data_IF_347365248463
#
_entry.id   IF_347365248463
#
_cell.length_a   1.000
_cell.length_b   1.000
_cell.length_c   1.000
_cell.angle_alpha   90.00
_cell.angle_beta   90.00
_cell.angle_gamma   90.00
#
_symmetry.space_group_name_H-M   'P 1'
#
loop_
_entity.id
_entity.type
_entity.pdbx_description
1 polymer ?
#
# COMPACT_ATOMS: atom_id res chain seq x y z
N UNK A 1 -2.35 45.55 -20.22
CA UNK A 1 -3.38 44.92 -19.80
C UNK A 1 -3.47 43.24 -19.32
N UNK A 2 -2.98 42.93 -18.23
CA UNK A 2 -3.24 41.32 -18.02
C UNK A 2 -4.56 41.05 -18.22
N UNK A 3 -4.37 39.75 -18.95
CA UNK A 3 -5.53 39.33 -18.81
C UNK A 3 -5.35 38.03 -18.27
N UNK A 4 -6.76 38.27 -16.68
CA UNK A 4 -6.19 36.90 -15.59
C UNK A 4 -7.43 36.06 -16.14
N UNK A 5 -6.81 34.62 -16.75
CA UNK A 5 -7.75 33.49 -16.30
C UNK A 5 -8.08 33.14 -15.34
N UNK A 6 -9.33 32.92 -15.04
CA UNK A 6 -9.68 32.54 -13.84
C UNK A 6 -9.59 30.56 -14.09
N UNK A 7 -8.83 29.92 -13.36
CA UNK A 7 -9.24 28.49 -13.59
C UNK A 7 -10.88 28.50 -12.87
N UNK A 8 -11.52 27.68 -13.38
CA UNK A 8 -12.86 27.17 -12.73
C UNK A 8 -12.19 26.38 -11.53
N UNK A 9 -12.88 26.44 -10.21
CA UNK A 9 -12.88 25.13 -9.11
C UNK A 9 -14.11 24.56 -9.35
N UNK A 10 -14.14 23.28 -9.92
CA UNK A 10 -15.00 22.58 -9.40
C UNK A 10 -14.84 21.55 -8.23
N UNK A 11 -15.92 20.97 -7.67
CA UNK A 11 -16.59 20.86 -6.42
C UNK A 11 -16.06 19.45 -5.83
N UNK A 12 -15.04 20.48 -5.07
CA UNK A 12 -14.30 19.27 -3.67
C UNK A 12 -14.13 20.08 -2.27
N UNK A 13 -15.48 20.49 -2.04
CA UNK A 13 -15.66 20.77 -0.58
C UNK A 13 -15.97 19.45 0.12
N UNK A 14 -15.21 18.80 1.09
CA UNK A 14 -16.19 18.26 2.15
C UNK A 14 -17.48 18.35 2.62
N UNK A 15 -17.86 16.54 2.74
CA UNK A 15 -19.11 17.14 2.80
C UNK A 15 -19.60 16.86 4.55
N UNK A 16 -20.48 17.18 4.93
CA UNK A 16 -20.70 17.18 6.45
C UNK A 16 -20.55 15.87 7.21
N UNK A 17 -20.74 15.29 6.00
CA UNK A 17 -20.15 13.72 7.22
C UNK A 17 -18.31 13.31 7.15
N UNK A 18 -17.79 13.83 6.36
CA UNK A 18 -16.72 13.66 5.97
C UNK A 18 -15.96 14.60 6.91
N UNK A 19 -16.69 16.20 7.26
CA UNK A 19 -16.38 16.73 8.15
C UNK A 19 -16.50 16.33 9.83
N UNK A 20 -17.61 15.61 9.77
CA UNK A 20 -17.94 15.03 11.18
C UNK A 20 -16.65 13.86 11.19
N UNK A 21 -16.68 13.14 10.35
CA UNK A 21 -15.49 11.95 11.03
C UNK A 21 -14.07 12.76 11.22
N UNK A 22 -13.93 13.82 9.90
CA UNK A 22 -12.74 14.21 10.35
C UNK A 22 -12.19 14.99 12.12
N UNK A 23 -13.52 15.54 12.42
CA UNK A 23 -13.90 15.88 13.72
C UNK A 23 -13.57 15.05 15.05
N UNK A 24 -14.10 13.65 15.01
CA UNK A 24 -14.85 12.17 15.73
C UNK A 24 -13.03 11.68 15.54
N UNK A 25 -11.86 12.02 14.51
CA UNK A 25 -11.16 11.45 14.24
C UNK A 25 -9.64 12.03 15.63
N UNK A 26 -9.81 13.67 15.69
CA UNK A 26 -9.52 14.44 16.35
C UNK A 26 -9.52 14.21 18.06
N UNK A 27 -11.21 14.08 18.29
CA UNK A 27 -11.63 14.26 19.68
C UNK A 27 -10.99 12.78 20.06
N UNK A 28 -11.01 11.80 19.12
CA UNK A 28 -10.33 10.19 19.41
C UNK A 28 -8.56 10.23 19.40
N UNK A 29 -8.03 11.36 19.49
CA UNK A 29 -6.40 11.63 18.99
C UNK A 29 -6.14 10.68 17.96
N UNK A 30 -6.82 10.12 17.31
CA UNK A 30 -6.23 9.94 16.15
C UNK A 30 -4.98 10.89 14.82
N UNK A 31 -5.66 11.84 14.96
CA UNK A 31 -5.79 13.07 14.53
C UNK A 31 -4.79 14.26 15.99
N UNK A 32 -3.40 14.10 15.73
CA UNK A 32 -2.66 15.30 17.06
C UNK A 32 -2.92 16.37 16.83
N UNK A 33 -2.88 17.52 17.23
CA UNK A 33 -2.53 19.04 17.12
C UNK A 33 -1.36 18.98 16.55
N UNK A 34 -0.18 18.21 16.35
CA UNK A 34 0.84 18.66 16.40
C UNK A 34 0.90 17.88 14.47
N UNK A 35 -0.16 17.25 14.51
CA UNK A 35 -0.20 15.97 12.60
C UNK A 35 -0.70 17.27 12.27
N UNK A 36 -2.46 17.81 12.67
CA UNK A 36 -3.40 18.67 12.30
C UNK A 36 -2.46 20.09 11.69
N UNK A 37 -1.19 20.44 12.39
CA UNK A 37 -0.32 21.64 12.15
C UNK A 37 0.27 21.42 11.27
N UNK A 38 1.21 20.10 11.41
CA UNK A 38 2.60 19.92 10.25
C UNK A 38 1.72 19.93 9.14
N UNK A 39 0.37 19.19 8.42
CA UNK A 39 -0.60 19.27 7.14
C UNK A 39 -0.77 20.82 6.96
N UNK A 40 -1.70 21.71 7.85
CA UNK A 40 -2.28 23.26 7.19
C UNK A 40 -1.05 23.48 7.25
N UNK A 41 0.37 23.14 7.80
CA UNK A 41 1.26 24.38 7.29
C UNK A 41 2.22 23.64 5.94
N UNK A 42 1.77 22.64 5.11
CA UNK A 42 2.38 21.37 4.20
C UNK A 42 3.62 21.30 4.84
N UNK A 43 4.01 21.57 6.30
CA UNK A 43 5.70 20.12 6.68
C UNK A 43 4.88 18.87 6.70
N UNK A 44 5.74 18.54 6.20
CA UNK A 44 6.22 16.79 5.75
C UNK A 44 5.63 16.22 6.88
N UNK A 45 5.41 15.13 7.08
CA UNK A 45 4.62 14.60 8.24
C UNK A 45 6.14 13.70 9.07
N UNK A 46 6.32 14.78 9.67
CA UNK A 46 7.09 13.85 11.04
C UNK A 46 7.67 12.02 10.97
N UNK A 47 8.68 11.68 10.18
CA UNK A 47 8.75 10.25 9.94
C UNK A 47 8.53 9.60 11.58
N UNK A 48 9.07 10.27 12.65
CA UNK A 48 8.34 9.50 14.00
C UNK A 48 7.34 9.34 14.26
N UNK A 49 6.43 10.14 13.72
CA UNK A 49 4.54 10.08 13.67
C UNK A 49 4.44 8.54 12.97
N UNK A 50 4.89 8.87 11.52
CA UNK A 50 4.61 7.47 10.92
C UNK A 50 5.06 6.17 11.38
N UNK A 51 6.42 6.15 11.75
CA UNK A 51 6.66 5.14 12.82
C UNK A 51 5.78 4.60 13.56
N UNK A 52 5.75 5.44 15.36
CA UNK A 52 4.56 5.17 15.55
C UNK A 52 3.30 4.70 15.21
N UNK A 53 2.52 5.32 14.12
CA UNK A 53 1.69 4.59 13.74
C UNK A 53 1.69 3.69 13.28
N UNK A 54 2.48 3.04 12.37
CA UNK A 54 3.10 1.53 12.45
C UNK A 54 2.75 1.09 13.81
N UNK A 55 3.50 1.20 13.99
CA UNK A 55 3.73 0.45 15.85
C UNK A 55 2.49 -0.33 16.36
N UNK A 56 1.79 1.38 16.39
CA UNK A 56 0.34 0.88 16.49
C UNK A 56 -0.13 -0.02 15.78
N UNK A 57 -0.39 -0.21 14.89
CA UNK A 57 -1.40 -0.54 13.84
C UNK A 57 -0.56 -2.32 14.47
N UNK A 58 0.58 -2.64 14.08
CA UNK A 58 1.33 -4.19 15.05
C UNK A 58 0.90 -4.34 15.89
N UNK A 59 0.34 -3.80 16.87
CA UNK A 59 0.19 -3.87 17.66
C UNK A 59 -1.72 -4.15 17.77
N UNK A 60 -2.54 -3.33 16.95
CA UNK A 60 -3.58 -3.55 16.97
C UNK A 60 -4.45 -4.72 16.12
N UNK A 61 -3.64 -4.92 15.03
CA UNK A 61 -3.82 -5.92 13.65
C UNK A 61 -3.26 -7.22 14.66
N UNK A 62 -1.86 -7.32 14.34
CA UNK A 62 -1.34 -8.55 14.94
C UNK A 62 -1.05 -8.55 16.30
N UNK A 63 -1.46 -8.01 17.41
CA UNK A 63 -0.72 -8.00 18.97
C UNK A 63 0.79 -7.95 19.21
N UNK A 64 1.31 -7.30 18.11
CA UNK A 64 2.61 -7.61 17.99
C UNK A 64 3.40 -5.86 18.62
N UNK A 65 4.04 -6.17 19.66
CA UNK A 65 4.91 -5.26 20.00
C UNK A 65 6.24 -5.23 19.26
N UNK A 66 6.19 -4.31 18.11
CA UNK A 66 7.37 -4.05 17.16
C UNK A 66 8.36 -2.82 17.26
N UNK A 67 9.62 -2.80 17.58
CA UNK A 67 10.65 -1.68 17.92
C UNK A 67 11.05 -1.39 16.57
N UNK A 68 10.49 0.26 15.95
CA UNK A 68 10.87 0.71 15.08
C UNK A 68 12.21 1.72 15.08
N UNK A 69 12.44 2.14 16.13
CA UNK A 69 13.53 3.27 16.91
C UNK A 69 15.31 2.77 15.72
N UNK A 70 15.64 3.54 15.40
CA UNK A 70 16.19 3.55 14.21
C UNK A 70 16.45 2.64 13.16
N UNK A 71 14.93 2.82 12.73
CA UNK A 71 14.67 2.17 10.99
C UNK A 71 15.07 3.53 10.43
N UNK A 72 15.85 2.87 9.47
CA UNK A 72 16.33 3.58 7.93
C UNK A 72 14.80 4.07 7.33
N UNK A 73 14.98 5.12 7.36
CA UNK A 73 13.36 5.94 5.98
C UNK A 73 14.28 5.96 5.29
N UNK A 74 13.82 5.74 4.00
CA UNK A 74 14.39 6.19 2.64
C UNK A 74 13.83 7.75 2.21
N UNK A 75 14.74 8.71 1.79
CA UNK A 75 13.98 10.07 1.52
C UNK A 75 13.21 9.87 0.59
N UNK A 76 11.79 10.53 1.18
CA UNK A 76 10.61 10.63 0.57
C UNK A 76 10.73 11.52 -1.17
N UNK A 77 10.66 10.77 -2.03
CA UNK A 77 10.32 11.45 -3.78
C UNK A 77 9.38 12.19 -3.55
N UNK A 78 8.97 13.08 -3.94
CA UNK A 78 7.55 13.68 -5.06
C UNK A 78 6.82 12.75 -5.31
N UNK A 79 5.89 12.64 -5.05
CA UNK A 79 4.61 11.53 -5.16
C UNK A 79 4.40 10.34 -4.49
N UNK A 80 5.65 10.06 -3.58
CA UNK A 80 5.63 8.71 -2.93
C UNK A 80 5.05 9.28 -1.97
N UNK A 81 3.75 9.14 -1.20
CA UNK A 81 3.62 9.71 0.16
C UNK A 81 2.89 8.66 1.04
N UNK A 82 3.08 7.16 0.81
CA UNK A 82 2.86 6.05 1.37
C UNK A 82 3.85 5.39 1.69
N UNK A 83 4.32 5.51 2.97
CA UNK A 83 5.14 4.83 3.91
C UNK A 83 4.46 3.52 4.65
N UNK A 84 5.20 1.95 3.76
CA UNK A 84 5.09 1.16 3.89
C UNK A 84 6.84 0.67 5.16
N UNK A 85 5.83 0.12 5.93
CA UNK A 85 6.94 -0.82 7.20
C UNK A 85 6.76 -2.00 6.97
N UNK A 86 7.63 -2.89 6.92
CA UNK A 86 7.46 -4.39 7.06
C UNK A 86 8.10 -4.85 7.99
N UNK A 87 7.31 -5.03 9.07
CA UNK A 87 7.94 -5.71 10.73
C UNK A 87 8.52 -7.17 9.83
N UNK A 88 9.44 -7.50 10.98
CA UNK A 88 10.41 -8.78 11.25
C UNK A 88 9.04 -10.14 10.88
N UNK A 89 9.45 -10.98 10.50
CA UNK A 89 8.21 -12.27 10.73
C UNK A 89 6.94 -11.82 10.10
N UNK A 90 6.84 -10.46 9.29
CA UNK A 90 5.46 -10.74 8.28
C UNK A 90 5.89 -11.86 7.06
N UNK A 91 5.26 -12.78 7.01
CA UNK A 91 5.40 -13.88 5.87
C UNK A 91 3.81 -13.19 5.09
N UNK A 92 4.21 -13.76 3.53
CA UNK A 92 3.10 -14.41 2.60
C UNK A 92 1.86 -14.94 3.36
N UNK A 93 2.28 -15.96 4.22
CA UNK A 93 1.13 -16.59 4.85
C UNK A 93 0.24 -15.85 5.67
N UNK A 94 0.86 -15.35 6.44
CA UNK A 94 0.68 -14.56 7.87
C UNK A 94 0.27 -13.12 7.44
N UNK A 95 0.46 -12.58 6.43
CA UNK A 95 -0.26 -11.48 5.97
C UNK A 95 -1.55 -11.46 5.50
N UNK A 96 -1.37 -13.03 4.49
CA UNK A 96 -2.92 -13.24 3.51
C UNK A 96 -4.04 -13.50 5.33
N UNK A 97 -3.60 -14.17 5.98
CA UNK A 97 -4.33 -14.75 6.70
C UNK A 97 -5.03 -13.86 7.75
N UNK A 98 -4.24 -12.61 7.95
CA UNK A 98 -4.80 -11.57 8.78
C UNK A 98 -5.85 -10.65 7.63
N UNK A 99 -5.75 -10.91 6.72
CA UNK A 99 -6.35 -9.98 5.53
C UNK A 99 -8.00 -11.03 5.42
N UNK A 100 -7.71 -12.66 5.62
CA UNK A 100 -8.92 -13.76 5.40
C UNK A 100 -9.82 -13.22 6.75
N UNK A 101 -8.92 -12.81 8.39
CA UNK A 101 -9.77 -12.73 9.39
C UNK A 101 -10.29 -11.22 9.40
N UNK A 102 -10.33 -10.82 8.42
CA UNK A 102 -11.14 -8.84 8.13
C UNK A 102 -11.81 -8.85 6.82
N UNK A 103 -11.60 -9.57 6.46
CA UNK A 103 -12.72 -9.25 5.21
C UNK A 103 -12.27 -10.84 4.07
N UNK A 104 -13.39 -10.99 3.17
CA UNK A 104 -13.97 -12.26 2.11
C UNK A 104 -12.46 -12.20 1.55
N UNK A 105 -11.93 -13.35 1.29
CA UNK A 105 -10.53 -13.20 0.67
C UNK A 105 -10.71 -14.79 -0.36
N UNK A 106 -9.88 -14.37 -1.39
CA UNK A 106 -10.21 -15.47 -2.70
C UNK A 106 -7.84 -15.62 -2.94
N UNK A 107 -7.86 -16.96 -2.70
CA UNK A 107 -6.45 -17.00 -3.50
C UNK A 107 -6.85 -18.35 -4.25
N UNK A 108 -6.04 -18.27 -5.72
CA UNK A 108 -5.92 -19.12 -6.65
C UNK A 108 -5.35 -20.73 -5.97
N UNK A 109 -4.27 -20.94 -4.96
CA UNK A 109 -3.93 -22.39 -4.73
C UNK A 109 -4.55 -22.52 -3.06
N UNK A 110 -4.42 -23.27 -2.58
CA UNK A 110 -4.11 -24.21 -0.92
C UNK A 110 -3.15 -23.86 -0.51
N UNK A 111 -1.75 -24.20 -1.79
CA UNK A 111 -0.61 -23.75 -1.07
C UNK A 111 -0.20 -23.01 -0.37
N UNK A 112 0.73 -23.69 1.34
CA UNK A 112 1.30 -22.32 2.28
C UNK A 112 1.87 -21.13 1.06
N UNK A 113 1.38 -19.82 1.17
CA UNK A 113 2.29 -18.80 0.41
C UNK A 113 3.95 -18.40 1.01
N UNK A 114 3.94 -19.07 2.57
CA UNK A 114 5.70 -18.97 2.55
C UNK A 114 6.55 -19.84 1.92
N UNK A 115 5.99 -20.77 1.18
CA UNK A 115 6.54 -21.59 0.47
C UNK A 115 6.67 -21.82 -0.78
N UNK A 116 5.68 -20.70 -1.73
CA UNK A 116 6.01 -20.81 -3.16
C UNK A 116 5.78 -18.99 -3.50
N UNK A 117 6.06 -18.69 -2.56
CA UNK A 117 6.16 -16.97 -2.78
C UNK A 117 7.68 -16.73 -2.51
N UNK A 118 8.22 -15.78 -3.47
CA UNK A 118 9.58 -15.42 -3.09
C UNK A 118 9.81 -13.73 -3.80
N UNK A 119 10.30 -13.29 -2.42
CA UNK A 119 10.44 -11.39 -2.52
C UNK A 119 11.79 -10.99 -3.06
N UNK A 120 11.64 -10.20 -3.34
CA UNK A 120 13.29 -9.08 -3.69
C UNK A 120 13.56 -8.73 -2.67
N UNK A 121 12.58 -7.76 -1.60
CA UNK A 121 12.74 -7.02 -0.78
C UNK A 121 11.85 -8.05 0.85
N UNK A 122 12.66 -8.46 1.54
CA UNK A 122 12.12 -9.04 2.93
C UNK A 122 13.02 -8.54 4.31
N UNK A 123 11.94 -8.70 4.88
CA UNK A 123 12.34 -8.44 6.45
C UNK A 123 13.22 -9.39 7.06
N UNK A 124 13.88 -10.24 6.85
CA UNK A 124 14.34 -11.55 7.31
C UNK A 124 15.59 -11.28 8.31
N UNK A 125 16.13 -10.02 7.50
CA UNK A 125 17.68 -8.94 8.04
C UNK A 125 17.11 -8.08 9.16
N UNK A 126 15.88 -7.95 9.56
CA UNK A 126 15.45 -6.67 9.96
C UNK A 126 14.02 -6.26 9.92
N UNK A 127 13.37 -5.05 10.07
CA UNK A 127 12.58 -4.55 9.98
C UNK A 127 12.90 -3.73 8.59
N UNK A 128 11.83 -3.18 7.58
CA UNK A 128 12.38 -2.17 6.65
C UNK A 128 11.41 -0.98 5.96
N UNK A 129 11.49 -0.37 5.89
CA UNK A 129 10.60 0.44 5.27
C UNK A 129 11.07 1.18 3.69
N UNK A 130 9.92 1.41 2.85
CA UNK A 130 9.80 1.36 1.10
C UNK A 130 8.30 2.49 1.47
N UNK A 131 8.74 3.62 0.36
CA UNK A 131 7.68 4.52 0.08
C UNK A 131 6.80 4.11 -1.35
N UNK A 132 5.61 4.33 -1.29
CA UNK A 132 4.73 4.07 -2.59
C UNK A 132 3.84 5.49 -2.70
N UNK A 133 3.33 5.42 -4.08
CA UNK A 133 2.21 6.59 -3.71
C UNK A 133 0.94 6.21 -3.40
N UNK A 134 0.38 7.19 -2.67
CA UNK A 134 -1.22 6.92 -1.98
C UNK A 134 -2.30 7.06 -3.04
N UNK A 135 -2.25 6.34 -4.08
CA UNK A 135 -3.67 5.97 -4.54
C UNK A 135 -4.22 4.72 -4.40
N UNK A 136 -5.72 4.88 -4.88
CA UNK A 136 -6.62 3.80 -4.86
C UNK A 136 -5.71 2.32 -5.57
N UNK A 137 -5.82 3.23 -6.63
CA UNK A 137 -5.33 2.18 -8.02
C UNK A 137 -4.44 2.26 -7.95
N UNK A 138 -3.14 1.78 -8.55
CA UNK A 138 -2.25 1.25 -9.00
C UNK A 138 -1.32 2.07 -10.09
N UNK A 139 0.07 2.42 -10.25
CA UNK A 139 0.63 3.55 -10.92
C UNK A 139 0.00 3.49 -12.26
N UNK A 140 -0.94 4.83 -12.83
CA UNK A 140 -1.08 4.47 -14.34
C UNK A 140 -0.21 4.73 -15.03
N UNK A 141 1.50 5.01 -15.27
CA UNK A 141 2.30 5.45 -16.11
C UNK A 141 2.59 3.76 -15.92
N UNK A 142 2.25 2.98 -15.13
CA UNK A 142 2.89 1.54 -15.39
C UNK A 142 2.15 0.71 -16.17
N UNK A 143 0.88 1.00 -16.67
CA UNK A 143 0.01 0.31 -17.12
C UNK A 143 0.49 -0.41 -18.66
N UNK A 144 0.16 -1.37 -19.01
CA UNK A 144 0.79 -2.38 -20.24
C UNK A 144 2.10 -2.75 -20.10
N UNK A 145 2.71 -2.49 -19.08
CA UNK A 145 4.22 -2.98 -18.76
C UNK A 145 4.13 -4.61 -17.88
N UNK A 146 4.74 -5.45 -18.18
CA UNK A 146 4.90 -6.69 -17.84
C UNK A 146 5.99 -7.07 -16.70
N UNK A 147 5.90 -7.82 -15.71
CA UNK A 147 6.70 -7.62 -14.45
C UNK A 147 8.58 -7.41 -15.69
N UNK A 148 8.30 -8.43 -16.55
CA UNK A 148 9.82 -8.23 -17.53
C UNK A 148 10.40 -6.84 -17.82
N UNK A 149 8.97 -6.13 -18.28
CA UNK A 149 9.46 -5.01 -18.72
C UNK A 149 9.94 -3.80 -17.44
N UNK A 150 9.25 -3.83 -16.82
CA UNK A 150 9.47 -3.15 -15.35
C UNK A 150 11.05 -3.43 -15.16
N UNK A 151 11.19 -5.14 -15.25
CA UNK A 151 12.78 -5.26 -14.78
C UNK A 151 14.07 -4.75 -15.84
N UNK A 152 13.52 -4.71 -17.36
CA UNK A 152 14.62 -4.07 -18.35
C UNK A 152 14.28 -2.93 -17.92
N UNK A 153 13.50 -1.54 -17.43
CA UNK A 153 13.26 -0.69 -17.53
C UNK A 153 14.13 0.00 -15.62
N UNK A 154 14.70 -1.40 -15.08
CA UNK A 154 15.31 -0.98 -13.92
C UNK A 154 14.16 -0.89 -12.95
N UNK A 155 12.72 -0.50 -13.12
CA UNK A 155 11.62 -0.04 -11.76
C UNK A 155 11.55 -1.16 -11.01
N UNK A 156 11.93 -0.59 -9.94
CA UNK A 156 11.52 -1.60 -9.06
C UNK A 156 10.51 -1.71 -8.38
N UNK A 157 9.35 -2.58 -8.60
CA UNK A 157 8.31 -2.70 -8.17
C UNK A 157 7.85 -3.16 -6.93
N UNK A 158 6.53 -3.44 -6.10
CA UNK A 158 5.96 -3.97 -4.90
C UNK A 158 6.23 -4.90 -4.99
N UNK A 159 6.39 -5.68 -3.68
CA UNK A 159 6.46 -7.19 -3.18
C UNK A 159 5.16 -7.43 -2.35
N UNK A 160 4.71 -8.81 -3.06
CA UNK A 160 3.50 -8.85 -2.52
C UNK A 160 3.44 -9.07 -1.18
N UNK A 161 4.38 -8.98 0.10
CA UNK A 161 3.91 -8.57 1.32
C UNK A 161 3.90 -7.05 1.68
N UNK A 162 4.95 -6.39 0.91
CA UNK A 162 4.05 -4.54 1.07
C UNK A 162 2.73 -4.61 0.70
N UNK A 163 2.25 -5.00 -0.34
CA UNK A 163 0.93 -5.40 -1.05
C UNK A 163 -0.30 -5.49 -0.10
N UNK A 164 -0.10 -6.76 0.42
CA UNK A 164 -0.96 -7.17 1.75
C UNK A 164 -1.06 -6.02 2.76
N UNK A 165 0.15 -5.30 3.35
CA UNK A 165 0.40 -4.71 4.65
C UNK A 165 -0.65 -3.28 4.25
N UNK A 166 0.01 -3.20 3.03
CA UNK A 166 -0.92 -1.56 2.05
C UNK A 166 -2.19 -1.84 2.31
N UNK A 167 -2.81 -3.26 1.61
CA UNK A 167 -4.25 -3.12 2.04
C UNK A 167 -4.90 -3.30 3.12
N UNK A 168 -3.95 -4.75 3.96
CA UNK A 168 -4.95 -4.25 5.77
C UNK A 168 -4.63 -2.89 6.35
N UNK A 169 -3.53 -2.06 5.65
CA UNK A 169 -3.32 -0.75 6.52
C UNK A 169 -4.44 0.50 5.86
N UNK A 170 -4.47 0.24 4.43
CA UNK A 170 -5.95 1.08 4.40
C UNK A 170 -7.08 0.72 4.44
N UNK A 171 -7.23 -0.63 4.68
CA UNK A 171 -8.62 -0.89 4.97
C UNK A 171 -8.77 -0.63 6.56
N UNK A 172 -7.83 -0.92 7.54
CA UNK A 172 -7.96 -0.72 8.94
C UNK A 172 -8.00 1.41 8.56
N UNK A 173 -7.74 2.05 7.91
CA UNK A 173 -8.16 3.46 8.27
C UNK A 173 -9.43 3.86 7.14
N UNK A 174 -10.02 3.20 6.31
CA UNK A 174 -10.60 3.65 5.81
C UNK A 174 -12.14 3.07 5.60
N UNK A 175 -12.54 1.17 6.25
CA UNK A 175 -13.28 0.61 5.89
C UNK A 175 -13.46 0.53 4.07
N UNK A 176 -12.55 0.63 3.52
CA UNK A 176 -12.62 0.56 1.92
C UNK A 176 -11.38 -0.07 1.43
N UNK A 177 -11.14 -0.35 -0.15
CA UNK A 177 -10.08 -1.77 -0.58
C UNK A 177 -9.52 -0.70 -1.97
N UNK A 178 -8.35 -1.20 -1.93
CA UNK A 178 -7.50 -0.70 -2.65
C UNK A 178 -7.95 -1.60 -4.10
N UNK A 179 -7.36 -1.42 -5.66
CA UNK A 179 -6.89 -2.04 -6.78
C UNK A 179 -8.73 -2.14 -6.83
N UNK A 180 -9.41 -1.00 -7.29
CA UNK A 180 -11.19 -1.55 -7.46
C UNK A 180 -11.26 -1.88 -8.77
N UNK A 181 -10.63 -0.83 -9.68
CA UNK A 181 -10.60 -1.30 -11.32
C UNK A 181 -9.54 -1.78 -11.89
N UNK A 182 -8.66 -2.10 -11.48
CA UNK A 182 -7.33 -2.68 -11.84
C UNK A 182 -6.31 -3.48 -11.20
N UNK A 183 -5.62 -4.16 -11.40
CA UNK A 183 -5.28 -5.76 -10.91
C UNK A 183 -2.99 -5.32 -10.25
N UNK A 184 -2.97 -4.83 -8.60
CA UNK A 184 -1.82 -4.91 -8.78
C UNK A 184 -0.95 -5.57 -8.87
N UNK A 185 -0.12 -6.05 -10.47
CA UNK A 185 1.13 -6.59 -9.91
C UNK A 185 2.08 -6.72 -9.11
N UNK A 186 2.21 -7.38 -8.48
CA UNK A 186 3.48 -7.42 -7.26
C UNK A 186 4.97 -7.74 -7.95
N UNK A 187 5.40 -7.05 -8.99
CA UNK A 187 6.41 -7.46 -9.73
C UNK A 187 7.86 -7.44 -9.48
N UNK A 188 7.78 -7.11 -7.88
CA UNK A 188 8.93 -7.52 -7.06
C UNK A 188 9.05 -8.88 -6.00
N UNK A 189 7.93 -9.75 -6.47
CA UNK A 189 7.65 -11.29 -6.29
C UNK A 189 7.51 -11.76 -7.12
N UNK A 190 8.04 -13.21 -7.19
CA UNK A 190 7.33 -14.69 -7.93
C UNK A 190 6.94 -15.66 -7.15
N UNK A 191 6.53 -16.64 -8.01
CA UNK A 191 5.76 -17.68 -7.39
C UNK A 191 6.99 -18.64 -7.58
N UNK A 192 7.05 -19.89 -7.21
CA UNK A 192 8.00 -20.96 -7.42
C UNK A 192 8.27 -21.28 -8.58
N UNK A 193 7.34 -21.23 -9.45
CA UNK A 193 7.38 -21.24 -10.77
C UNK A 193 7.78 -20.29 -11.77
N UNK A 194 7.50 -19.30 -11.03
CA UNK A 194 8.20 -17.60 -11.98
C UNK A 194 7.20 -17.12 -12.15
N UNK A 195 5.96 -17.54 -12.14
CA UNK A 195 4.94 -16.15 -12.64
C UNK A 195 4.88 -15.43 -10.96
N UNK A 196 4.10 -14.38 -11.82
CA UNK A 196 4.18 -13.38 -10.64
C UNK A 196 2.66 -12.89 -10.07
N UNK A 197 3.16 -12.56 -8.74
CA UNK A 197 1.71 -11.86 -7.67
C UNK A 197 0.92 -11.23 -8.29
N UNK A 198 -0.58 -10.99 -8.34
CA UNK A 198 -1.47 -10.38 -8.46
C UNK A 198 -2.31 -10.36 -7.71
N UNK A 199 -3.05 -8.83 -7.26
CA UNK A 199 -4.01 -8.34 -6.15
C UNK A 199 -4.71 -7.46 -6.59
N UNK A 200 -6.31 -7.61 -6.16
CA UNK A 200 -7.10 -6.78 -6.59
C UNK A 200 -8.00 -7.23 -5.65
N UNK A 201 -9.29 -5.96 -5.47
CA UNK A 201 -10.48 -6.20 -4.77
C UNK A 201 -11.79 -6.26 -5.95
N UNK A 202 -12.40 -7.42 -5.48
CA UNK A 202 -13.34 -7.91 -6.55
C UNK A 202 -14.37 -7.01 -6.27
N UNK A 203 -14.82 -6.14 -7.15
CA UNK A 203 -16.70 -5.70 -5.95
C UNK A 203 -17.58 -6.52 -6.58
N UNK A 204 -17.38 -7.09 -7.68
CA UNK A 204 -18.99 -8.39 -8.07
C UNK A 204 -18.77 -9.40 -7.10
N UNK A 205 -17.60 -10.07 -6.71
CA UNK A 205 -17.70 -10.84 -5.31
C UNK A 205 -17.37 -10.41 -4.37
N UNK A 206 -17.13 -9.20 -3.88
CA UNK A 206 -16.83 -8.45 -2.97
C UNK A 206 -15.53 -9.32 -2.09
N UNK A 207 -14.59 -9.89 -2.82
CA UNK A 207 -13.74 -10.55 -2.42
C UNK A 207 -12.42 -9.98 -2.52
N UNK A 208 -11.11 -10.11 -1.34
CA UNK A 208 -9.81 -9.27 -2.14
C UNK A 208 -9.33 -10.53 -2.43
N UNK A 209 -8.76 -10.68 -3.43
CA UNK A 209 -8.10 -11.52 -4.49
C UNK A 209 -6.39 -11.28 -4.97
N UNK A 210 -6.12 -12.79 -4.93
CA UNK A 210 -4.72 -13.11 -4.90
C UNK A 210 -4.68 -14.26 -6.04
N UNK A 211 -4.26 -13.93 -6.85
CA UNK A 211 -4.26 -14.95 -8.26
C UNK A 211 -2.25 -14.62 -8.32
N UNK A 212 -2.53 -15.18 -10.29
CA UNK A 212 -0.85 -14.69 -10.92
C UNK A 212 -1.12 -14.25 -12.39
N UNK A 213 0.11 -14.01 -12.57
CA UNK A 213 -0.26 -13.44 -14.11
C UNK A 213 1.44 -14.19 -15.07
N UNK A 214 1.13 -14.59 -15.51
CA UNK A 214 2.81 -14.67 -16.47
C UNK A 214 3.83 -13.49 -16.34
N UNK A 215 4.73 -13.84 -16.47
CA UNK A 215 6.11 -12.03 -16.44
C UNK A 215 5.73 -11.59 -17.33
N UNK A 216 5.77 -12.18 -18.34
CA UNK A 216 5.26 -11.62 -19.58
C UNK A 216 3.73 -10.94 -20.01
N UNK A 217 3.31 -11.23 -19.02
CA UNK A 217 1.86 -10.86 -19.38
C UNK A 217 1.96 -9.57 -19.09
N UNK A 218 1.18 -8.28 -20.33
CA UNK A 218 0.87 -6.89 -20.48
C UNK A 218 -0.59 -6.86 -20.85
N UNK A 219 -1.31 -5.88 -20.04
CA UNK A 219 -2.82 -5.42 -20.46
C UNK A 219 -2.78 -4.65 -19.72
N UNK A 220 -4.21 -3.72 -20.15
CA UNK A 220 -4.44 -2.73 -19.67
C UNK A 220 -5.24 -2.43 -18.28
N UNK A 221 -5.71 -3.81 -17.27
CA UNK A 221 -5.89 -3.82 -15.91
C UNK A 221 -4.84 -4.24 -15.25
N UNK A 222 -3.46 -4.45 -15.68
CA UNK A 222 -2.30 -4.81 -15.29
C UNK A 222 -1.83 -3.70 -15.05
N UNK A 223 -1.09 -3.13 -13.90
CA UNK A 223 -0.73 -2.08 -13.25
C UNK A 223 0.28 -2.42 -12.11
N UNK A 224 1.73 -1.72 -11.94
CA UNK A 224 2.53 -2.10 -11.05
C UNK A 224 2.51 -0.74 -10.08
N UNK A 225 3.07 -0.98 -8.72
CA UNK A 225 3.24 0.39 -7.64
C UNK A 225 4.61 0.41 -8.02
N UNK A 226 5.32 1.36 -8.20
CA UNK A 226 7.23 1.74 -8.17
C UNK A 226 7.20 1.96 -6.82
N UNK A 227 8.32 1.27 -6.17
CA UNK A 227 8.71 1.26 -5.06
C UNK A 227 10.14 2.19 -4.86
N UNK A 228 9.96 3.05 -3.82
CA UNK A 228 11.34 3.91 -3.50
C UNK A 228 11.91 3.70 -2.04
N UNK A 229 12.99 3.30 -2.40
CA UNK A 229 13.58 2.41 -1.27
C UNK A 229 15.14 2.66 -1.43
#
# INVERSE_FOLDING_TARGET
>A
MEKSYVAGWTSESPTPAQLKEFFAQIESRRITKKRLQSFLRGEWEDISVLLADWQQFYREVFGLEVDLLGLSVPGREKGSDRLIVVAPEMTPQRLYNKCVELFPCRKWTDDDLDKIVQSERTAKNGAYSVWFRDVIEADEELKNLSANDLKKKSIPGITFEERLLMELKYFKETDSHLDINNWTLCSGSRYSDGDVPEVCWDSDAREFHVFWYHPESSDSLLRSRRAVS
#
